data_IF_193398127347
#
_entry.id   IF_193398127347
#
_cell.length_a   1.000
_cell.length_b   1.000
_cell.length_c   1.000
_cell.angle_alpha   90.00
_cell.angle_beta   90.00
_cell.angle_gamma   90.00
#
_symmetry.space_group_name_H-M   'P 1'
#
loop_
_entity.id
_entity.type
_entity.pdbx_description
1 polymer ?
#
# COMPACT_ATOMS: atom_id res chain seq x y z
N UNK A 1 -52.88 -16.58 10.24
CA UNK A 1 -51.86 -15.33 10.16
C UNK A 1 -50.51 -15.84 10.50
N UNK A 2 -50.04 -15.96 9.26
CA UNK A 2 -48.57 -16.46 8.83
C UNK A 2 -47.52 -15.94 9.68
N UNK A 3 -47.08 -17.46 10.46
CA UNK A 3 -46.02 -16.77 11.49
C UNK A 3 -44.53 -16.85 10.73
N UNK A 4 -44.04 -16.26 10.11
CA UNK A 4 -42.90 -15.73 9.15
C UNK A 4 -41.78 -15.29 9.69
N UNK A 5 -40.88 -16.21 10.16
CA UNK A 5 -40.06 -15.09 10.94
C UNK A 5 -38.84 -14.55 9.92
N UNK A 6 -38.41 -13.46 10.26
CA UNK A 6 -37.56 -12.52 9.65
C UNK A 6 -36.21 -12.57 10.24
N UNK A 7 -34.84 -12.71 9.09
CA UNK A 7 -33.59 -12.91 9.93
C UNK A 7 -33.31 -11.64 9.05
N UNK A 8 -32.41 -10.77 9.93
CA UNK A 8 -31.80 -9.50 9.38
C UNK A 8 -30.13 -9.41 9.44
N UNK A 9 -29.26 -9.61 8.84
CA UNK A 9 -27.95 -9.36 9.05
C UNK A 9 -27.66 -8.18 9.35
N UNK A 10 -27.28 -7.22 10.16
CA UNK A 10 -26.55 -6.17 10.20
C UNK A 10 -25.20 -5.62 9.32
N UNK A 11 -24.51 -5.82 8.50
CA UNK A 11 -23.34 -5.57 7.75
C UNK A 11 -23.15 -4.06 8.30
N UNK A 12 -21.79 -4.03 9.07
CA UNK A 12 -21.31 -2.52 9.26
C UNK A 12 -20.94 -2.00 7.85
N UNK A 13 -20.92 -0.68 7.51
CA UNK A 13 -20.88 0.38 6.63
C UNK A 13 -19.17 -0.30 5.83
N UNK A 14 -18.27 -0.23 6.73
CA UNK A 14 -17.18 -1.17 5.78
C UNK A 14 -16.96 -2.43 5.32
N UNK A 15 -17.59 -3.02 5.70
CA UNK A 15 -18.53 -4.42 5.18
C UNK A 15 -19.30 -4.18 3.72
N UNK A 16 -20.05 -3.09 3.70
CA UNK A 16 -20.69 -3.00 2.86
C UNK A 16 -20.16 -2.61 1.05
N UNK A 17 -18.35 -2.51 1.25
CA UNK A 17 -17.83 -2.64 0.15
C UNK A 17 -17.31 -3.94 0.01
N UNK A 18 -17.02 -4.99 0.58
CA UNK A 18 -17.15 -6.01 -0.38
C UNK A 18 -17.84 -6.62 -0.84
N UNK A 19 -19.36 -6.27 -0.86
CA UNK A 19 -20.56 -6.07 -2.33
C UNK A 19 -19.93 -5.54 -3.76
N UNK A 20 -19.13 -4.78 -3.72
CA UNK A 20 -18.76 -3.66 -4.50
C UNK A 20 -17.66 -4.34 -5.36
N UNK A 21 -18.33 -4.65 -6.97
CA UNK A 21 -17.14 -5.00 -7.74
C UNK A 21 -16.18 -4.39 -8.08
N UNK A 22 -15.31 -4.63 -8.42
CA UNK A 22 -13.54 -4.05 -8.83
C UNK A 22 -14.04 -2.51 -9.70
N UNK A 23 -14.95 -3.06 -10.91
CA UNK A 23 -15.18 -2.29 -11.16
C UNK A 23 -16.29 -0.49 -10.82
N UNK A 24 -17.24 -0.99 -9.86
CA UNK A 24 -17.59 -0.27 -9.00
C UNK A 24 -17.04 0.36 -8.48
N UNK A 25 -15.91 0.44 -7.22
CA UNK A 25 -14.78 0.74 -6.53
C UNK A 25 -13.83 1.28 -7.84
N UNK A 26 -13.84 1.17 -8.95
CA UNK A 26 -12.89 1.96 -9.54
C UNK A 26 -13.29 3.19 -10.02
N UNK A 27 -14.84 2.96 -9.94
CA UNK A 27 -15.77 4.21 -10.78
C UNK A 27 -16.20 5.19 -9.95
N UNK A 28 -15.39 4.67 -8.40
CA UNK A 28 -15.90 5.26 -7.15
C UNK A 28 -15.07 6.67 -7.03
N UNK A 29 -15.75 7.92 -6.11
CA UNK A 29 -15.27 9.03 -5.38
C UNK A 29 -13.86 8.73 -4.76
N UNK A 30 -14.33 7.53 -4.35
CA UNK A 30 -13.15 7.51 -3.02
C UNK A 30 -11.93 6.85 -4.15
N UNK A 31 -12.05 5.73 -4.81
CA UNK A 31 -10.88 5.09 -5.46
C UNK A 31 -10.05 6.89 -6.70
N UNK A 32 -11.06 7.34 -6.96
CA UNK A 32 -10.30 8.48 -8.11
C UNK A 32 -9.46 9.62 -7.19
N UNK A 33 -9.39 10.03 -5.39
CA UNK A 33 -8.91 10.52 -4.69
C UNK A 33 -7.61 9.28 -4.31
N UNK A 34 -8.09 8.18 -4.24
CA UNK A 34 -7.12 7.34 -4.02
C UNK A 34 -5.94 7.41 -5.03
N UNK A 35 -6.24 7.27 -6.22
CA UNK A 35 -5.49 6.94 -7.68
C UNK A 35 -4.48 8.45 -7.54
N UNK A 36 -5.72 9.67 -7.55
CA UNK A 36 -4.50 10.74 -7.09
C UNK A 36 -3.62 10.97 -6.23
N UNK A 37 -3.85 10.73 -5.38
CA UNK A 37 -2.72 10.87 -3.82
C UNK A 37 -1.69 9.96 -4.40
N UNK A 38 -1.77 8.56 -4.83
CA UNK A 38 -1.00 7.27 -5.25
C UNK A 38 -0.05 7.97 -6.50
N UNK A 39 -0.77 8.73 -7.22
CA UNK A 39 -0.23 9.56 -8.53
C UNK A 39 0.79 10.69 -8.08
N UNK A 40 0.28 11.61 -7.21
CA UNK A 40 1.81 12.56 -6.34
C UNK A 40 2.90 11.86 -5.90
N UNK A 41 2.20 10.47 -4.83
CA UNK A 41 3.00 10.38 -4.53
C UNK A 41 4.44 10.17 -4.96
N UNK A 42 4.06 8.85 -6.34
CA UNK A 42 4.91 8.92 -7.64
C UNK A 42 5.64 9.55 -8.28
N UNK A 43 5.27 11.11 -7.93
CA UNK A 43 5.52 12.40 -8.80
C UNK A 43 7.22 12.63 -7.97
N UNK A 44 6.53 12.95 -6.59
CA UNK A 44 7.67 13.05 -5.48
C UNK A 44 8.70 11.81 -5.54
N UNK A 45 8.10 10.82 -5.39
CA UNK A 45 9.35 9.57 -5.33
C UNK A 45 10.43 9.74 -6.73
N UNK A 46 9.90 10.27 -7.78
CA UNK A 46 10.33 10.12 -9.10
C UNK A 46 11.15 11.07 -8.98
N UNK A 47 10.80 12.94 -8.69
CA UNK A 47 11.92 13.81 -8.07
C UNK A 47 12.43 13.51 -7.33
N UNK A 48 12.50 13.03 -6.55
CA UNK A 48 13.49 12.55 -5.19
C UNK A 48 14.70 11.58 -5.73
N UNK A 49 14.35 10.81 -6.71
CA UNK A 49 15.36 9.82 -7.39
C UNK A 49 16.10 10.20 -8.21
N UNK A 50 15.72 11.16 -9.05
CA UNK A 50 16.18 12.27 -10.56
C UNK A 50 17.23 13.39 -9.63
N UNK A 51 16.52 13.66 -8.18
CA UNK A 51 17.58 14.49 -7.44
C UNK A 51 18.54 13.54 -7.13
N UNK A 52 18.88 12.35 -6.88
CA UNK A 52 19.63 11.66 -6.26
C UNK A 52 20.66 11.10 -7.39
N UNK A 53 20.05 11.18 -8.42
CA UNK A 53 20.75 10.83 -9.93
C UNK A 53 22.02 11.49 -9.95
N UNK A 54 21.36 12.84 -10.27
CA UNK A 54 22.11 14.36 -10.83
C UNK A 54 22.88 14.29 -9.98
N UNK A 55 22.63 14.35 -8.33
CA UNK A 55 23.45 14.90 -7.47
C UNK A 55 24.50 13.57 -7.03
N UNK A 56 24.58 12.43 -7.74
CA UNK A 56 25.78 11.44 -7.30
C UNK A 56 25.49 11.06 -5.81
N UNK A 57 24.47 10.90 -5.63
CA UNK A 57 23.57 10.48 -4.11
C UNK A 57 23.56 8.98 -3.95
N UNK A 58 23.96 8.48 -3.84
CA UNK A 58 22.73 7.06 -3.79
C UNK A 58 21.78 6.72 -3.04
N UNK A 59 20.80 6.18 -3.39
CA UNK A 59 19.43 5.97 -2.72
C UNK A 59 19.14 4.92 -2.64
N UNK A 60 18.43 4.25 -1.68
CA UNK A 60 17.80 2.61 -1.50
C UNK A 60 16.44 3.43 -1.56
N UNK A 61 15.64 2.48 -2.97
CA UNK A 61 14.62 2.67 -2.90
C UNK A 61 13.74 1.38 -2.44
N UNK A 62 12.84 0.88 -1.05
CA UNK A 62 12.16 0.23 -0.62
C UNK A 62 11.12 -0.29 -0.94
N UNK A 63 10.37 0.75 -1.96
CA UNK A 63 9.31 0.23 -2.44
C UNK A 63 8.99 -0.81 -3.57
N UNK A 64 9.79 -1.40 -3.91
CA UNK A 64 9.56 -2.83 -4.93
C UNK A 64 9.83 -3.60 -4.20
N UNK A 65 10.55 -3.63 -3.38
CA UNK A 65 10.95 -4.78 -1.72
C UNK A 65 9.55 -4.44 -0.81
N UNK A 66 9.13 -4.00 -0.86
CA UNK A 66 7.64 -3.75 0.53
C UNK A 66 6.34 -4.39 -0.88
N UNK A 67 6.35 -3.49 -2.05
CA UNK A 67 5.49 -3.72 -2.99
C UNK A 67 5.32 -5.79 -3.32
N UNK A 68 6.70 -6.23 -3.08
CA UNK A 68 6.72 -7.87 -3.38
C UNK A 68 6.23 -8.41 -2.53
N UNK A 69 6.57 -7.75 -0.84
CA UNK A 69 6.06 -8.74 0.39
C UNK A 69 4.81 -8.77 0.62
N UNK A 70 4.31 -7.27 0.28
CA UNK A 70 2.73 -6.90 0.02
C UNK A 70 1.75 -7.96 -0.74
N UNK A 71 2.64 -8.26 -2.21
CA UNK A 71 1.77 -8.83 -2.99
C UNK A 71 1.75 -10.67 -2.86
N UNK A 72 2.71 -10.83 -1.98
CA UNK A 72 3.44 -12.29 -1.44
C UNK A 72 2.59 -12.33 -0.61
N UNK A 73 1.62 -11.81 0.20
CA UNK A 73 0.31 -11.61 1.41
C UNK A 73 1.26 -11.23 2.23
N UNK A 74 2.53 -10.98 2.69
CA UNK A 74 2.87 -10.35 4.03
C UNK A 74 2.30 -9.21 4.48
N UNK A 75 2.34 -8.71 5.54
CA UNK A 75 1.89 -7.47 6.17
C UNK A 75 2.94 -6.65 7.00
N UNK A 76 3.90 -6.06 5.98
CA UNK A 76 4.89 -5.08 6.27
C UNK A 76 4.58 -3.71 7.27
N UNK A 77 3.40 -3.46 6.45
CA UNK A 77 2.85 -2.00 7.20
C UNK A 77 1.10 -2.35 7.99
N UNK A 78 0.29 -1.82 8.31
CA UNK A 78 -0.44 -1.86 8.66
C UNK A 78 -1.47 -0.82 7.90
N UNK A 79 -2.69 -1.17 7.07
CA UNK A 79 -3.54 -0.37 6.34
C UNK A 79 -3.67 1.05 6.22
N UNK A 80 -4.25 1.36 8.18
CA UNK A 80 -4.28 2.44 8.54
C UNK A 80 -3.17 3.44 9.26
N UNK A 81 -1.83 2.59 9.38
CA UNK A 81 -0.91 3.24 9.87
C UNK A 81 0.54 3.01 8.96
N UNK A 82 0.67 4.28 8.67
CA UNK A 82 1.92 4.48 7.48
C UNK A 82 3.26 4.44 7.76
N UNK A 83 3.26 3.70 9.13
CA UNK A 83 4.55 3.26 9.86
C UNK A 83 5.06 1.54 9.32
N UNK A 84 6.14 0.98 9.08
CA UNK A 84 6.45 0.22 9.00
C UNK A 84 6.30 -0.84 10.48
N UNK A 85 5.59 -1.99 10.02
CA UNK A 85 5.53 -3.21 11.61
C UNK A 85 7.03 -3.32 11.73
N UNK A 86 7.14 -4.56 12.61
CA UNK A 86 8.19 -5.19 12.99
C UNK A 86 8.91 -5.86 11.82
N UNK A 87 7.84 -6.84 10.64
CA UNK A 87 8.38 -7.33 9.65
C UNK A 87 8.78 -5.77 8.30
N UNK A 88 8.63 -5.22 8.26
CA UNK A 88 8.68 -4.35 7.56
C UNK A 88 9.87 -3.65 7.80
N UNK A 89 10.31 -3.48 8.85
CA UNK A 89 12.09 -3.11 9.52
C UNK A 89 12.75 -4.04 9.26
N UNK A 90 12.45 -5.36 9.06
CA UNK A 90 14.02 -6.49 9.14
C UNK A 90 13.53 -6.34 7.40
N UNK A 91 12.89 -5.75 6.71
CA UNK A 91 12.57 -6.07 4.89
C UNK A 91 13.99 -4.81 4.79
N UNK A 92 13.14 -3.43 5.42
CA UNK A 92 14.22 -2.44 5.33
C UNK A 92 15.95 -2.43 6.08
N UNK A 93 15.49 -3.54 6.56
CA UNK A 93 17.27 -4.16 7.60
C UNK A 93 17.86 -5.07 6.49
N UNK A 94 17.41 -5.78 5.99
CA UNK A 94 18.43 -6.60 4.75
C UNK A 94 18.36 -5.79 3.83
N UNK A 95 17.36 -5.17 2.88
CA UNK A 95 17.53 -4.36 1.62
C UNK A 95 18.85 -3.37 1.66
N UNK A 96 18.79 -2.52 3.08
CA UNK A 96 20.10 -1.81 3.47
C UNK A 96 21.78 -2.29 3.45
N UNK A 97 21.50 -3.52 4.43
CA UNK A 97 22.53 -4.33 4.53
C UNK A 97 23.13 -5.07 2.84
N UNK A 98 22.39 -5.12 1.68
CA UNK A 98 22.49 -5.58 0.09
C UNK A 98 22.75 -4.57 -0.37
N UNK A 99 22.32 -2.93 -0.51
CA UNK A 99 22.51 -1.96 -0.71
C UNK A 99 24.26 -1.54 0.03
N UNK A 100 24.53 -1.58 0.87
CA UNK A 100 26.09 -1.30 1.52
C UNK A 100 26.87 -2.25 0.69
N UNK A 101 26.48 -3.54 1.09
CA UNK A 101 27.37 -4.46 0.15
C UNK A 101 27.69 -4.15 -1.35
N UNK A 102 26.80 -4.12 -1.84
CA UNK A 102 26.94 -3.59 -3.40
C UNK A 102 27.59 -2.13 -3.52
N UNK A 103 28.37 -1.73 -2.15
CA UNK A 103 29.07 -0.66 -2.42
C UNK A 103 30.48 -0.30 -2.74
N UNK A 104 30.63 -1.39 -1.75
CA UNK A 104 31.81 -1.59 -0.97
C UNK A 104 32.88 -2.39 -2.21
#
# INVERSE_FOLDING_TARGET
>A
MNNRTLHFAFLPPYLQALGETRAQLEASRGWALTRSSLGKMREECRAHMDFCASSRIPLLDLTPALQREVEGGAQVYFPDDPHLNAAGHELAARELAKFLKSRR
#
